data_IF_957122582764
#
_entry.id   IF_957122582764
#
_cell.length_a   1.000
_cell.length_b   1.000
_cell.length_c   1.000
_cell.angle_alpha   90.00
_cell.angle_beta   90.00
_cell.angle_gamma   90.00
#
_symmetry.space_group_name_H-M   'P 1'
#
loop_
_entity.id
_entity.type
_entity.pdbx_description
1 polymer ?
#
# COMPACT_ATOMS: atom_id res chain seq x y z
N UNK A 1 0.95 11.55 -12.12
CA UNK A 1 1.62 12.70 -11.56
C UNK A 1 3.12 12.15 -12.53
N UNK A 2 3.65 13.78 -12.77
CA UNK A 2 4.81 13.31 -13.69
C UNK A 2 6.53 13.63 -12.81
N UNK A 3 5.84 13.79 -11.70
CA UNK A 3 7.30 14.66 -10.57
C UNK A 3 8.60 13.59 -10.53
N UNK A 4 8.46 12.90 -10.23
CA UNK A 4 9.55 11.56 -10.20
C UNK A 4 10.01 11.55 -11.47
N UNK A 5 9.41 11.45 -12.70
CA UNK A 5 10.02 11.26 -13.81
C UNK A 5 11.11 11.75 -14.30
N UNK A 6 11.78 12.76 -14.39
CA UNK A 6 13.22 13.21 -14.38
C UNK A 6 14.36 12.40 -13.79
N UNK A 7 14.11 12.44 -12.51
CA UNK A 7 14.86 11.46 -11.59
C UNK A 7 14.88 9.72 -12.29
N UNK A 8 13.79 9.27 -12.09
CA UNK A 8 13.75 7.99 -12.63
C UNK A 8 14.43 7.81 -13.94
N UNK A 9 13.88 8.62 -14.84
CA UNK A 9 14.59 8.87 -16.28
C UNK A 9 16.13 8.77 -16.14
N UNK A 10 16.76 9.21 -15.02
CA UNK A 10 18.12 9.65 -15.00
C UNK A 10 18.54 8.61 -14.39
N UNK A 11 18.54 7.43 -13.25
CA UNK A 11 18.62 6.70 -12.92
C UNK A 11 18.82 5.74 -13.66
N UNK A 12 17.69 5.08 -14.41
CA UNK A 12 17.54 4.37 -15.99
C UNK A 12 18.94 4.61 -17.11
N UNK A 13 19.30 5.81 -17.12
CA UNK A 13 20.01 6.18 -18.09
C UNK A 13 21.26 5.99 -17.64
N UNK A 14 22.02 6.38 -16.36
CA UNK A 14 22.72 6.04 -15.86
C UNK A 14 22.93 4.24 -15.44
N UNK A 15 21.99 3.77 -15.57
CA UNK A 15 22.32 2.21 -15.04
C UNK A 15 22.17 1.72 -16.41
N UNK A 16 22.26 1.82 -17.86
CA UNK A 16 22.52 1.72 -19.16
C UNK A 16 23.86 1.98 -19.56
N UNK A 17 24.09 2.89 -19.22
CA UNK A 17 25.31 3.68 -19.61
C UNK A 17 26.75 3.18 -18.66
N UNK A 18 26.59 3.05 -17.11
CA UNK A 18 27.53 3.11 -16.70
C UNK A 18 26.85 1.78 -15.44
N UNK A 19 27.05 0.75 -15.90
CA UNK A 19 26.10 -0.71 -14.73
C UNK A 19 26.91 -1.10 -13.49
N UNK A 20 28.35 -0.50 -13.94
CA UNK A 20 29.20 -0.75 -12.51
C UNK A 20 29.11 0.41 -11.95
N UNK A 21 28.97 1.39 -12.05
CA UNK A 21 28.39 2.66 -10.98
C UNK A 21 27.28 2.57 -10.43
N UNK A 22 25.94 2.26 -11.04
CA UNK A 22 24.63 2.02 -9.99
C UNK A 22 24.27 0.81 -10.51
N UNK A 23 24.68 -0.04 -9.95
CA UNK A 23 24.17 -1.76 -9.67
C UNK A 23 22.74 -2.12 -9.58
N UNK A 24 22.37 -2.81 -9.96
CA UNK A 24 20.80 -3.24 -10.47
C UNK A 24 20.55 -3.09 -9.19
N UNK A 25 21.20 -3.60 -7.59
CA UNK A 25 20.33 -3.50 -6.35
C UNK A 25 19.95 -2.13 -5.81
N UNK A 26 21.52 -1.61 -6.11
CA UNK A 26 20.96 0.19 -5.77
C UNK A 26 20.05 0.82 -6.27
N UNK A 27 20.05 0.21 -7.92
CA UNK A 27 18.38 1.14 -8.33
C UNK A 27 17.43 0.57 -7.98
N UNK A 28 16.91 -0.74 -7.83
CA UNK A 28 15.68 -1.34 -6.90
C UNK A 28 15.50 -0.86 -5.71
N UNK A 29 16.77 -0.67 -5.08
CA UNK A 29 15.97 -0.20 -3.67
C UNK A 29 16.23 1.21 -3.38
N UNK A 30 17.10 2.05 -4.34
CA UNK A 30 16.90 3.09 -4.37
C UNK A 30 14.77 3.84 -5.34
N UNK A 31 14.46 2.84 -6.14
CA UNK A 31 13.27 2.97 -6.84
C UNK A 31 11.86 2.36 -5.73
N UNK A 32 12.12 1.44 -4.74
CA UNK A 32 11.37 0.79 -4.06
C UNK A 32 10.99 2.04 -2.49
N UNK A 33 12.25 2.98 -2.52
CA UNK A 33 12.00 3.52 -1.41
C UNK A 33 11.42 5.33 -2.07
N UNK A 34 11.68 5.17 -3.03
CA UNK A 34 10.68 6.46 -4.32
C UNK A 34 9.29 6.27 -4.06
N UNK A 35 9.02 4.23 -4.37
CA UNK A 35 7.48 4.23 -4.61
C UNK A 35 6.91 4.38 -3.08
N UNK A 36 7.54 3.69 -2.06
CA UNK A 36 7.31 4.05 -0.71
C UNK A 36 6.79 5.19 -0.04
N UNK A 37 7.96 6.05 -0.09
CA UNK A 37 7.65 7.69 -0.30
C UNK A 37 6.31 8.24 -1.02
N UNK A 38 6.42 8.00 -2.25
CA UNK A 38 5.25 8.56 -3.04
C UNK A 38 3.89 8.30 -2.98
N UNK A 39 3.77 6.73 -2.11
CA UNK A 39 2.82 6.20 -1.25
C UNK A 39 2.23 6.57 -0.21
N UNK A 40 3.05 6.71 0.81
CA UNK A 40 3.14 7.26 2.56
C UNK A 40 2.32 8.41 1.95
N UNK A 41 3.11 9.70 1.41
CA UNK A 41 3.11 10.84 1.63
C UNK A 41 1.95 11.76 0.24
N UNK A 42 2.01 10.74 -0.81
CA UNK A 42 0.95 11.40 -1.58
C UNK A 42 -0.59 10.73 -1.52
N UNK A 43 0.00 9.14 -2.11
CA UNK A 43 -1.42 8.47 -2.11
C UNK A 43 -2.11 8.10 -0.90
N UNK A 44 -1.29 8.05 0.40
CA UNK A 44 -2.03 7.70 1.68
C UNK A 44 -2.66 9.02 2.44
N UNK A 45 -1.46 10.01 2.67
CA UNK A 45 -1.59 11.12 3.56
C UNK A 45 -2.17 12.45 2.57
N UNK A 46 -2.11 12.60 0.93
CA UNK A 46 -2.62 13.46 0.06
C UNK A 46 -1.68 14.68 0.30
N UNK A 47 -0.40 14.94 0.96
CA UNK A 47 0.58 16.09 1.49
C UNK A 47 0.58 16.56 0.04
N UNK A 48 1.53 17.52 -0.01
CA UNK A 48 1.58 18.46 -1.37
C UNK A 48 2.91 19.24 -0.66
N UNK A 49 3.67 18.78 -0.78
CA UNK A 49 5.38 19.75 -0.65
C UNK A 49 5.30 20.69 -1.26
N UNK A 50 5.61 21.70 -1.52
CA UNK A 50 6.66 22.59 -2.81
C UNK A 50 7.89 22.41 -2.58
N UNK A 51 8.19 22.78 -3.62
CA UNK A 51 9.90 22.47 -4.39
C UNK A 51 9.95 20.83 -4.24
N UNK A 52 8.98 19.68 -4.23
CA UNK A 52 9.43 18.34 -4.11
C UNK A 52 9.91 18.22 -5.85
N UNK A 53 9.41 18.63 -6.81
CA UNK A 53 9.48 19.19 -8.37
C UNK A 53 11.08 19.46 -8.49
N UNK A 54 11.71 20.43 -8.02
CA UNK A 54 12.93 21.01 -7.91
C UNK A 54 14.00 19.98 -7.43
N UNK A 55 13.88 19.71 -6.21
CA UNK A 55 14.90 18.76 -5.79
C UNK A 55 14.96 17.42 -6.85
N UNK A 56 13.70 16.83 -7.43
CA UNK A 56 14.26 15.80 -8.43
C UNK A 56 14.80 16.27 -9.55
N UNK A 57 14.32 17.71 -9.77
CA UNK A 57 15.41 18.06 -10.65
C UNK A 57 16.76 18.32 -10.45
N UNK A 58 16.70 18.45 -9.07
CA UNK A 58 18.55 18.50 -8.84
C UNK A 58 19.08 16.92 -9.17
N UNK A 59 18.46 16.25 -8.39
CA UNK A 59 18.48 14.59 -7.99
C UNK A 59 18.75 14.03 -9.62
N UNK A 60 18.16 14.90 -10.76
CA UNK A 60 18.46 13.97 -11.86
C UNK A 60 19.36 14.48 -12.78
N UNK A 61 19.62 16.10 -12.39
CA UNK A 61 20.70 16.59 -12.65
C UNK A 61 22.51 16.18 -12.43
N UNK A 62 22.30 15.98 -11.19
CA UNK A 62 23.77 15.36 -10.39
C UNK A 62 23.94 13.70 -11.07
N UNK A 63 22.46 13.19 -11.24
CA UNK A 63 22.61 11.72 -11.66
C UNK A 63 23.47 11.25 -12.62
N UNK A 64 22.80 12.49 -13.69
CA UNK A 64 23.23 12.68 -15.32
C UNK A 64 25.07 13.18 -14.96
N UNK A 65 25.41 13.91 -13.76
CA UNK A 65 26.81 14.05 -14.19
C UNK A 65 28.01 13.19 -13.56
N UNK A 66 27.04 12.19 -12.35
CA UNK A 66 28.13 11.33 -11.48
C UNK A 66 28.86 10.28 -12.83
N UNK A 67 30.13 10.25 -12.46
CA UNK A 67 31.47 9.53 -13.32
C UNK A 67 31.67 8.03 -12.90
N UNK A 68 31.18 7.92 -11.23
CA UNK A 68 31.89 7.10 -10.63
C UNK A 68 30.77 6.03 -9.81
N UNK A 69 31.02 5.03 -9.09
CA UNK A 69 30.13 4.70 -8.14
C UNK A 69 29.63 5.49 -6.76
N UNK A 70 30.77 5.98 -6.28
CA UNK A 70 30.65 7.15 -5.04
C UNK A 70 30.37 8.34 -5.30
N UNK A 71 30.16 8.88 -6.54
CA UNK A 71 29.22 9.73 -6.65
C UNK A 71 27.74 9.10 -7.23
N UNK A 72 27.75 8.38 -7.49
CA UNK A 72 26.11 7.72 -8.14
C UNK A 72 25.49 7.45 -6.38
N UNK A 73 26.08 6.74 -5.59
CA UNK A 73 26.03 6.65 -3.98
C UNK A 73 25.59 8.05 -3.38
N UNK A 74 26.94 8.88 -3.54
CA UNK A 74 26.20 10.14 -2.87
C UNK A 74 24.74 10.94 -3.44
N UNK A 75 24.46 10.93 -4.62
CA UNK A 75 22.83 11.04 -5.15
C UNK A 75 21.93 9.84 -4.86
N UNK A 76 22.04 8.92 -4.79
CA UNK A 76 20.66 8.25 -3.78
C UNK A 76 20.73 8.36 -2.67
N UNK A 77 21.84 8.66 -1.86
CA UNK A 77 21.70 8.92 -0.62
C UNK A 77 21.39 10.21 0.06
N UNK A 78 21.14 11.15 -0.47
CA UNK A 78 20.65 12.44 -0.93
C UNK A 78 19.21 12.34 -0.75
N UNK A 79 18.90 11.42 -1.77
CA UNK A 79 17.52 10.87 -2.04
C UNK A 79 16.61 10.08 -0.97
N UNK A 80 17.52 8.96 -0.68
CA UNK A 80 16.89 8.34 0.68
C UNK A 80 16.61 9.48 1.93
N UNK A 81 17.74 10.40 1.95
CA UNK A 81 17.13 11.33 3.24
C UNK A 81 16.64 12.20 3.24
N UNK A 82 16.16 12.82 2.08
CA UNK A 82 14.55 13.73 1.25
C UNK A 82 13.70 12.85 1.68
N UNK A 83 13.66 11.52 1.28
CA UNK A 83 12.32 10.82 1.55
C UNK A 83 12.30 10.71 2.97
N UNK A 84 13.70 10.01 3.79
CA UNK A 84 12.95 9.89 5.24
C UNK A 84 12.74 11.72 5.86
N UNK A 85 13.32 12.18 5.67
CA UNK A 85 12.70 13.80 6.24
C UNK A 85 11.57 14.21 5.71
N UNK A 86 11.49 14.29 4.87
CA UNK A 86 9.80 14.65 4.48
C UNK A 86 9.07 14.08 4.37
N UNK A 87 8.93 12.43 4.69
CA UNK A 87 7.89 11.20 4.74
C UNK A 87 7.16 11.46 6.11
N UNK A 88 5.63 11.68 5.84
CA UNK A 88 4.91 11.55 7.33
C UNK A 88 5.16 10.68 8.25
N UNK A 89 5.25 11.15 9.43
CA UNK A 89 5.08 10.39 10.51
C UNK A 89 4.45 9.03 10.56
N UNK A 90 4.75 8.03 11.34
CA UNK A 90 3.81 6.88 11.40
C UNK A 90 2.47 7.16 12.17
N UNK A 91 2.26 7.98 13.10
CA UNK A 91 1.55 8.98 13.46
C UNK A 91 0.41 9.09 12.63
N UNK A 92 0.73 10.54 12.05
CA UNK A 92 0.55 11.17 10.89
C UNK A 92 -0.22 10.30 9.56
N UNK A 93 0.72 9.26 9.03
CA UNK A 93 0.29 8.42 8.38
C UNK A 93 -0.86 7.41 9.41
N UNK A 94 -0.94 6.99 10.48
CA UNK A 94 -2.03 6.42 10.55
C UNK A 94 -3.31 7.24 10.81
N UNK A 95 -3.45 8.31 10.98
CA UNK A 95 -4.71 9.48 10.94
C UNK A 95 -5.40 9.09 9.66
N UNK A 96 -3.99 9.95 8.81
CA UNK A 96 -4.50 9.87 7.24
C UNK A 96 -4.99 8.37 6.39
N UNK A 97 -4.28 7.46 7.31
CA UNK A 97 -5.25 6.47 6.35
C UNK A 97 -6.31 5.49 7.04
N UNK A 98 -6.98 5.27 7.84
CA UNK A 98 -7.93 5.55 8.54
C UNK A 98 -8.77 6.68 8.14
N UNK A 99 -8.47 7.36 7.57
CA UNK A 99 -9.80 8.53 6.89
C UNK A 99 -9.53 8.56 5.38
N UNK A 100 -8.37 8.85 5.02
CA UNK A 100 -8.56 8.35 3.52
C UNK A 100 -8.79 7.10 2.55
N UNK A 101 -8.60 5.65 3.41
CA UNK A 101 -8.61 4.85 2.96
C UNK A 101 -10.03 4.10 3.28
N UNK A 102 -10.46 4.29 1.60
CA UNK A 102 -12.26 4.14 2.74
C UNK A 102 -12.97 3.93 1.21
N UNK A 103 -13.79 3.05 0.62
CA UNK A 103 -14.11 2.10 0.30
C UNK A 103 -16.29 1.96 0.61
N UNK A 104 -16.58 2.34 -0.36
CA UNK A 104 -18.25 2.29 -0.50
C UNK A 104 -18.63 2.13 -1.80
N UNK A 105 -19.85 1.57 -1.95
CA UNK A 105 -20.65 2.10 -3.27
C UNK A 105 -20.81 3.49 -3.45
N UNK A 106 -20.81 4.42 -2.62
CA UNK A 106 -20.66 5.85 -2.74
C UNK A 106 -19.13 6.18 -3.04
N UNK A 107 -18.43 5.76 -2.74
CA UNK A 107 -17.03 5.96 -2.56
C UNK A 107 -16.23 5.29 -3.14
N UNK A 108 -15.97 4.59 -4.24
CA UNK A 108 -15.30 3.92 -5.00
C UNK A 108 -14.14 4.49 -5.59
N UNK A 109 -13.57 5.50 -5.63
CA UNK A 109 -12.18 5.83 -6.17
C UNK A 109 -10.68 5.96 -5.61
N UNK A 110 -10.78 4.90 -4.27
CA UNK A 110 -9.81 4.27 -3.44
C UNK A 110 -9.69 3.27 -3.79
N UNK A 111 -10.77 2.49 -4.77
CA UNK A 111 -10.30 0.85 -4.93
C UNK A 111 -9.03 0.17 -5.25
N UNK A 112 -8.23 0.98 -6.58
CA UNK A 112 -6.99 0.35 -7.16
C UNK A 112 -5.87 0.67 -5.46
N UNK A 113 -6.35 2.17 -4.70
CA UNK A 113 -5.11 1.65 -3.89
C UNK A 113 -5.59 0.71 -2.96
N UNK A 114 -6.34 0.64 -2.24
CA UNK A 114 -6.94 -0.70 -1.82
C UNK A 114 -6.55 -1.82 -1.57
N UNK A 115 -6.50 -2.20 -3.38
CA UNK A 115 -6.28 -3.60 -4.04
C UNK A 115 -4.65 -3.46 -3.91
N UNK A 116 -3.82 -2.05 -3.94
CA UNK A 116 -2.52 -2.15 -4.24
C UNK A 116 -1.91 -2.58 -2.67
N UNK A 117 -2.50 -1.84 -1.81
CA UNK A 117 -2.10 -2.38 -0.32
C UNK A 117 -2.22 -3.58 -0.09
N UNK A 118 -4.01 -4.50 -0.16
CA UNK A 118 -4.01 -6.05 0.28
C UNK A 118 -2.95 -6.51 -0.46
N UNK A 119 -2.55 -6.67 -2.15
CA UNK A 119 -1.98 -7.04 -2.85
C UNK A 119 -0.04 -7.61 -2.42
N UNK A 120 0.37 -5.62 -1.83
CA UNK A 120 1.29 -6.05 -1.18
C UNK A 120 1.96 -6.13 0.21
N UNK A 121 0.71 -6.74 0.57
CA UNK A 121 0.43 -7.23 2.41
C UNK A 121 0.38 -8.73 2.29
N UNK A 122 -0.28 -9.15 1.23
CA UNK A 122 -0.58 -10.34 0.73
C UNK A 122 0.65 -11.03 0.39
N UNK A 123 1.29 -10.58 -0.81
CA UNK A 123 2.99 -11.27 -1.37
C UNK A 123 3.94 -11.05 0.31
N UNK A 124 3.87 -10.13 0.80
CA UNK A 124 4.92 -10.25 2.00
C UNK A 124 4.10 -11.56 3.31
N UNK A 125 3.07 -11.89 3.29
CA UNK A 125 2.91 -13.13 4.11
C UNK A 125 2.73 -14.42 3.28
N UNK A 126 3.03 -14.38 1.97
CA UNK A 126 2.79 -15.44 1.04
C UNK A 126 4.25 -16.01 1.04
N UNK A 127 5.58 -14.77 1.50
CA UNK A 127 6.74 -14.80 1.38
C UNK A 127 7.56 -15.29 -0.01
N UNK A 128 6.46 -15.17 -1.24
CA UNK A 128 7.02 -15.25 -2.51
C UNK A 128 6.68 -14.43 -3.16
N UNK A 129 6.76 -14.40 -4.85
CA UNK A 129 6.79 -13.78 -5.70
C UNK A 129 6.43 -14.37 -7.41
N UNK A 130 6.12 -15.92 -6.84
CA UNK A 130 5.85 -16.04 -8.07
C UNK A 130 4.06 -15.83 -8.56
N UNK A 131 3.55 -15.92 -7.25
CA UNK A 131 1.83 -16.36 -7.68
C UNK A 131 1.58 -14.62 -7.29
N UNK A 132 0.84 -14.54 -8.91
CA UNK A 132 0.21 -13.27 -8.76
C UNK A 132 -0.93 -13.31 -8.60
N UNK A 133 -1.84 -12.22 -7.65
CA UNK A 133 -2.73 -12.64 -7.38
C UNK A 133 -3.96 -11.45 -8.35
N UNK A 134 -5.05 -11.56 -8.59
CA UNK A 134 -6.28 -11.14 -9.14
C UNK A 134 -6.94 -10.71 -7.86
N UNK A 135 -6.64 -9.80 -7.17
CA UNK A 135 -7.48 -9.03 -6.25
C UNK A 135 -8.54 -8.40 -7.37
N UNK A 136 -10.04 -9.19 -7.34
CA UNK A 136 -10.86 -8.48 -8.52
C UNK A 136 -12.03 -8.18 -7.32
N UNK A 137 -12.24 -8.43 -6.37
CA UNK A 137 -13.27 -7.58 -5.66
C UNK A 137 -12.69 -7.06 -4.01
N UNK A 138 -13.91 -6.29 -4.14
CA UNK A 138 -13.52 -6.01 -2.51
C UNK A 138 -14.66 -6.30 -1.47
N UNK A 139 -14.56 -6.98 -0.47
CA UNK A 139 -15.93 -7.85 0.24
C UNK A 139 -16.04 -6.51 1.67
N UNK A 140 -17.18 -6.69 1.96
CA UNK A 140 -17.51 -5.53 3.39
C UNK A 140 -18.11 -7.02 4.07
N UNK A 141 -17.19 -6.91 5.19
CA UNK A 141 -16.64 -8.22 5.89
C UNK A 141 -18.61 -7.99 6.78
N UNK A 142 -18.81 -6.10 7.32
CA UNK A 142 -20.06 -6.13 7.80
C UNK A 142 -20.68 -5.28 6.67
N UNK A 143 -22.23 -5.75 6.24
CA UNK A 143 -22.82 -5.25 5.21
C UNK A 143 -22.65 -3.75 5.14
N UNK A 144 -22.42 -2.98 3.63
CA UNK A 144 -23.15 -1.37 4.10
C UNK A 144 -24.54 -1.13 4.50
N UNK A 145 -25.46 -1.70 4.27
CA UNK A 145 -26.57 -1.59 4.80
C UNK A 145 -27.11 -2.14 6.51
N UNK A 146 -25.83 -2.40 7.44
CA UNK A 146 -26.21 -2.72 8.43
C UNK A 146 -25.07 -2.09 9.52
N UNK A 147 -24.40 -1.36 8.88
CA UNK A 147 -22.94 -0.79 9.80
C UNK A 147 -23.19 0.48 9.49
N UNK A 148 -22.77 1.32 10.33
CA UNK A 148 -22.39 2.92 10.46
C UNK A 148 -21.59 2.95 9.49
N UNK A 149 -22.28 4.38 8.93
CA UNK A 149 -21.93 4.96 7.31
C UNK A 149 -19.71 5.17 7.32
N UNK A 150 -20.12 6.04 9.00
CA UNK A 150 -18.91 6.39 9.17
C UNK A 150 -17.52 5.50 8.97
N UNK A 151 -18.04 4.06 9.50
CA UNK A 151 -16.79 2.82 9.77
C UNK A 151 -16.80 1.30 8.92
N UNK A 152 -18.08 1.62 8.02
CA UNK A 152 -18.23 1.00 7.12
C UNK A 152 -17.27 0.48 5.72
N UNK A 153 -16.84 1.95 5.22
CA UNK A 153 -15.74 1.77 3.80
C UNK A 153 -14.50 1.69 4.77
N UNK A 154 -14.26 1.59 5.76
CA UNK A 154 -12.46 1.90 6.75
C UNK A 154 -12.41 0.58 5.59
N UNK A 155 -10.75 0.22 5.92
CA UNK A 155 -10.07 -0.85 4.99
C UNK A 155 -10.37 -1.89 5.71
N UNK A 156 -10.21 -1.97 6.95
CA UNK A 156 -10.52 -2.91 8.20
C UNK A 156 -11.94 -3.53 8.28
N UNK A 157 -12.74 -3.46 7.34
CA UNK A 157 -14.08 -3.54 7.82
C UNK A 157 -13.76 -4.84 6.30
N UNK A 158 -12.66 -4.21 4.99
CA UNK A 158 -12.73 -4.79 3.66
C UNK A 158 -11.73 -6.15 3.67
N UNK A 159 -12.10 -7.08 2.73
CA UNK A 159 -11.48 -7.83 2.51
C UNK A 159 -11.68 -8.49 1.34
N UNK A 160 -10.22 -8.91 0.36
CA UNK A 160 -9.78 -9.30 -0.70
C UNK A 160 -10.66 -10.55 -0.85
N UNK A 161 -11.48 -10.69 -1.93
CA UNK A 161 -12.03 -12.05 -2.96
C UNK A 161 -11.42 -11.96 -4.29
N UNK A 162 -11.89 -12.79 -4.85
CA UNK A 162 -12.13 -13.30 -6.07
C UNK A 162 -13.43 -12.92 -6.10
N UNK A 163 -14.29 -12.80 -7.14
CA UNK A 163 -15.58 -11.99 -7.90
C UNK A 163 -16.79 -13.56 -7.25
N UNK A 164 -16.44 -14.67 -7.73
CA UNK A 164 -17.44 -15.56 -7.11
C UNK A 164 -17.50 -15.38 -5.62
N UNK A 165 -16.39 -16.01 -5.10
CA UNK A 165 -16.38 -15.73 -3.45
C UNK A 165 -17.52 -14.86 -2.56
N UNK A 166 -16.88 -13.23 -3.50
CA UNK A 166 -17.51 -12.01 -2.69
C UNK A 166 -19.05 -12.53 -3.31
N UNK A 167 -19.33 -12.90 -4.31
CA UNK A 167 -20.96 -13.07 -5.14
C UNK A 167 -21.59 -13.79 -3.88
N UNK A 168 -21.10 -14.99 -3.52
CA UNK A 168 -21.94 -16.15 -2.57
C UNK A 168 -21.74 -15.37 -1.34
N UNK A 169 -21.24 -13.79 -0.57
CA UNK A 169 -21.15 -13.37 0.71
C UNK A 169 -22.92 -12.62 0.83
N UNK A 170 -23.46 -12.08 -0.56
CA UNK A 170 -24.10 -11.18 -0.53
C UNK A 170 -24.44 -10.09 0.63
N UNK A 171 -25.54 -10.55 1.23
CA UNK A 171 -25.68 -9.41 2.59
C UNK A 171 -26.01 -9.95 4.08
N UNK A 172 -25.15 -11.33 3.65
CA UNK A 172 -25.37 -12.60 5.37
C UNK A 172 -24.02 -11.78 6.33
N UNK A 173 -25.21 -12.13 7.49
CA UNK A 173 -24.43 -11.85 8.75
C UNK A 173 -22.62 -12.55 8.35
N UNK A 174 -21.97 -12.26 9.56
CA UNK A 174 -20.45 -12.84 9.23
C UNK A 174 -20.01 -14.37 9.53
N UNK A 175 -21.01 -14.77 10.28
CA UNK A 175 -20.55 -16.73 10.59
C UNK A 175 -21.28 -17.10 9.12
N UNK A 176 -22.40 -16.53 8.40
CA UNK A 176 -22.94 -17.52 7.37
C UNK A 176 -21.87 -16.82 6.22
N UNK A 177 -20.80 -15.66 6.26
CA UNK A 177 -19.70 -15.31 5.05
C UNK A 177 -18.85 -16.14 5.64
N UNK A 178 -18.11 -16.85 6.70
CA UNK A 178 -17.03 -17.53 7.19
C UNK A 178 -17.04 -18.59 5.96
N UNK A 179 -17.99 -19.35 5.49
CA UNK A 179 -17.97 -20.43 4.95
C UNK A 179 -17.80 -20.01 3.38
N UNK A 180 -17.58 -18.95 2.88
CA UNK A 180 -17.17 -18.25 1.65
C UNK A 180 -15.29 -18.02 1.84
N UNK A 181 -15.15 -17.46 2.78
CA UNK A 181 -14.11 -17.28 3.28
C UNK A 181 -13.08 -18.25 3.26
N UNK A 182 -13.19 -19.19 3.93
CA UNK A 182 -12.87 -20.57 3.96
C UNK A 182 -12.16 -21.33 2.71
N UNK A 183 -13.07 -20.97 1.50
CA UNK A 183 -12.31 -21.09 0.30
C UNK A 183 -11.52 -20.58 -0.44
N UNK A 184 -11.00 -19.48 -0.07
CA UNK A 184 -10.20 -18.76 -0.32
C UNK A 184 -8.75 -19.01 -0.01
N UNK A 185 -8.02 -18.83 -0.85
CA UNK A 185 -5.91 -19.48 -0.60
C UNK A 185 -5.73 -17.69 -0.47
N UNK A 186 -6.29 -17.31 0.01
CA UNK A 186 -5.77 -15.38 0.42
C UNK A 186 -5.47 -15.55 1.76
N UNK A 187 -4.03 -15.28 1.98
CA UNK A 187 -3.67 -15.23 3.75
C UNK A 187 -4.00 -14.30 4.25
N UNK A 188 -4.27 -13.10 3.85
CA UNK A 188 -5.14 -12.11 4.47
C UNK A 188 -6.57 -12.29 4.70
N UNK A 189 -6.95 -13.23 3.99
CA UNK A 189 -8.41 -13.73 4.06
C UNK A 189 -8.56 -14.75 5.64
N UNK A 190 -7.74 -15.79 5.37
CA UNK A 190 -7.74 -17.58 6.29
C UNK A 190 -7.27 -16.69 7.62
N UNK A 191 -6.24 -16.34 7.63
CA UNK A 191 -5.86 -15.10 8.90
C UNK A 191 -7.53 -14.67 9.34
N UNK A 192 -7.96 -13.79 8.84
CA UNK A 192 -9.06 -13.48 9.36
C UNK A 192 -9.93 -14.22 9.89
N UNK A 193 -10.06 -15.42 8.58
CA UNK A 193 -11.38 -16.21 9.60
C UNK A 193 -10.47 -17.14 10.87
N UNK A 194 -9.65 -17.14 10.80
CA UNK A 194 -8.81 -18.00 12.18
C UNK A 194 -9.02 -16.79 13.75
N UNK A 195 -9.39 -16.00 13.27
CA UNK A 195 -8.87 -14.82 14.30
C UNK A 195 -10.58 -14.84 14.35
N UNK A 196 -11.52 -14.64 13.24
CA UNK A 196 -12.95 -14.37 13.78
C UNK A 196 -13.63 -15.86 14.37
N UNK A 197 -13.33 -16.31 14.23
CA UNK A 197 -13.57 -17.71 14.91
C UNK A 197 -13.17 -18.13 16.50
N UNK A 198 -11.87 -17.52 16.72
CA UNK A 198 -11.60 -16.60 18.06
C UNK A 198 -11.95 -15.94 19.20
N UNK A 199 -12.84 -15.03 17.84
CA UNK A 199 -13.77 -14.02 18.42
C UNK A 199 -15.14 -13.99 18.77
N UNK A 200 -15.74 -15.79 18.68
CA UNK A 200 -17.04 -15.83 18.08
C UNK A 200 -17.66 -15.49 17.20
N UNK A 201 -16.92 -15.06 15.66
CA UNK A 201 -17.76 -14.20 14.92
C UNK A 201 -18.08 -12.89 14.94
N UNK A 202 -17.77 -12.33 16.34
CA UNK A 202 -17.97 -11.21 16.71
C UNK A 202 -16.95 -9.38 15.59
N UNK A 203 -18.13 -9.19 15.06
CA UNK A 203 -17.71 -7.95 14.45
C UNK A 203 -18.48 -6.87 14.38
N UNK A 204 -17.66 -5.52 15.13
CA UNK A 204 -18.54 -4.71 15.20
C UNK A 204 -17.58 -3.05 14.46
N UNK A 205 -17.65 -2.03 15.38
CA UNK A 205 -17.41 -0.94 15.06
C UNK A 205 -16.33 -0.56 15.81
N UNK A 206 -16.24 -0.98 17.04
CA UNK A 206 -14.30 -1.49 17.61
C UNK A 206 -13.19 -2.14 17.10
N UNK A 207 -13.92 -3.58 16.49
CA UNK A 207 -12.92 -4.11 15.73
C UNK A 207 -12.68 -4.32 14.29
N UNK A 208 -13.37 -2.88 14.11
CA UNK A 208 -13.03 -2.71 12.69
C UNK A 208 -11.97 -1.50 12.80
N UNK A 209 -12.08 -0.03 13.41
CA UNK A 209 -11.11 0.39 14.03
C UNK A 209 -10.10 -0.39 14.51
N UNK A 210 -10.10 -1.29 15.05
CA UNK A 210 -8.89 -2.13 15.65
C UNK A 210 -8.27 -2.82 14.52
N UNK A 211 -8.84 -3.05 13.82
CA UNK A 211 -8.34 -4.00 12.35
C UNK A 211 -7.70 -3.00 11.37
N UNK A 212 -7.75 -1.66 11.54
CA UNK A 212 -7.69 -0.59 10.58
C UNK A 212 -6.55 -0.09 11.10
N UNK A 213 -6.24 0.23 12.30
CA UNK A 213 -5.15 0.61 13.06
C UNK A 213 -4.21 -0.74 12.55
N UNK A 214 -4.16 -1.48 12.91
CA UNK A 214 -3.23 -2.79 12.83
C UNK A 214 -2.65 -2.93 11.16
N UNK A 215 -3.56 -2.29 10.61
CA UNK A 215 -3.41 -2.71 8.87
C UNK A 215 -2.99 -1.28 8.34
N UNK A 216 -2.76 -0.10 8.97
CA UNK A 216 -2.28 1.05 8.54
C UNK A 216 -0.62 0.75 9.69
N UNK A 217 -0.33 0.46 10.69
CA UNK A 217 0.89 0.23 11.44
C UNK A 217 1.87 -1.19 10.36
N UNK A 218 1.50 -1.84 10.09
CA UNK A 218 1.69 -2.98 9.11
C UNK A 218 2.02 -2.54 8.02
N UNK A 219 1.03 -1.48 7.33
CA UNK A 219 1.27 -1.62 6.02
C UNK A 219 2.24 -0.19 5.70
N UNK A 220 2.88 1.04 7.12
CA UNK A 220 3.71 1.99 7.12
C UNK A 220 4.65 1.21 7.33
N UNK A 221 5.17 -0.10 7.85
CA UNK A 221 6.38 -0.40 8.20
C UNK A 221 6.95 -1.46 7.15
N UNK A 222 6.05 -1.76 6.33
CA UNK A 222 5.73 -2.90 5.21
C UNK A 222 6.16 -2.50 3.74
N UNK A 223 5.29 -1.12 3.54
CA UNK A 223 5.15 -0.71 2.10
C UNK A 223 6.09 0.93 2.10
#
# INVERSE_FOLDING_TARGET
MSIPRPFVLSLLRKRKEKPRALTQSMLIECLKSLESFHFKFNAVCRLRPSGIDAKYSVLAVRMNKALNKREVEGVINDALDYFTQKGPSENIFKQAFSKNIVYTNKKSGQRKLIVYIFDKLERIRRGTRELKMDIVSLEHISSQSKTNESVVGMIGNLLPLCFSLNEDCKNYELHKKIESYKKSDLKLVTEFVSESEAREHKWDDSLIKERTDSLALETFAKI
#
